data_IF_305846325814
#
_entry.id   IF_305846325814
#
_cell.length_a   1.000
_cell.length_b   1.000
_cell.length_c   1.000
_cell.angle_alpha   90.00
_cell.angle_beta   90.00
_cell.angle_gamma   90.00
#
_symmetry.space_group_name_H-M   'P 1'
#
loop_
_entity.id
_entity.type
_entity.pdbx_description
1 polymer ?
#
# COMPACT_ATOMS: atom_id res chain seq x y z
N UNK A 1 -10.20 3.82 -16.63
CA UNK A 1 -9.71 2.57 -15.53
C UNK A 1 -9.06 1.28 -16.29
N UNK A 2 -7.60 1.55 -16.37
CA UNK A 2 -6.96 0.36 -16.87
C UNK A 2 -7.15 -0.82 -16.08
N UNK A 3 -7.80 -1.65 -16.22
CA UNK A 3 -7.92 -3.11 -15.61
C UNK A 3 -6.53 -3.43 -15.27
N UNK A 4 -5.82 -3.71 -16.23
CA UNK A 4 -4.67 -4.66 -15.66
C UNK A 4 -3.68 -3.73 -15.13
N UNK A 5 -3.56 -2.49 -15.20
CA UNK A 5 -2.40 -1.83 -13.90
C UNK A 5 -3.44 -1.36 -12.80
N UNK A 6 -4.54 -1.45 -12.56
CA UNK A 6 -5.22 -1.63 -11.15
C UNK A 6 -4.90 -3.27 -10.66
N UNK A 7 -4.82 -4.34 -11.09
CA UNK A 7 -5.27 -5.23 -10.71
C UNK A 7 -3.42 -5.64 -10.26
N UNK A 8 -2.38 -4.81 -11.14
CA UNK A 8 -0.92 -4.62 -10.12
C UNK A 8 -0.97 -3.99 -9.11
N UNK A 9 -1.52 -2.67 -8.85
CA UNK A 9 -1.94 -2.28 -7.55
C UNK A 9 -2.34 -2.80 -6.67
N UNK A 10 -3.63 -3.57 -6.72
CA UNK A 10 -4.34 -4.51 -5.89
C UNK A 10 -3.25 -5.25 -5.59
N UNK A 11 -2.37 -6.49 -6.18
CA UNK A 11 -1.40 -7.56 -6.26
C UNK A 11 -0.35 -6.47 -5.20
N UNK A 12 0.01 -5.76 -5.65
CA UNK A 12 1.50 -5.08 -4.85
C UNK A 12 0.96 -4.74 -3.58
N UNK A 13 -0.26 -3.80 -3.07
CA UNK A 13 -0.55 -3.40 -1.94
C UNK A 13 -0.89 -5.02 -0.60
N UNK A 14 -1.96 -6.12 -1.08
CA UNK A 14 -1.91 -7.18 -0.57
C UNK A 14 -0.20 -8.36 -0.55
N UNK A 15 0.15 -7.68 -1.27
CA UNK A 15 1.52 -8.44 -1.48
C UNK A 15 2.49 -8.10 -0.06
N UNK A 16 2.26 -6.67 0.01
CA UNK A 16 2.77 -6.18 1.03
C UNK A 16 2.20 -6.18 2.24
N UNK A 17 0.87 -5.75 2.58
CA UNK A 17 0.38 -6.47 3.73
C UNK A 17 0.67 -7.72 4.44
N UNK A 18 0.49 -8.61 3.13
CA UNK A 18 0.86 -10.33 3.86
C UNK A 18 2.36 -10.24 4.55
N UNK A 19 2.96 -9.28 3.90
CA UNK A 19 4.77 -9.56 4.19
C UNK A 19 4.85 -9.03 5.10
N UNK A 20 4.09 -7.66 5.91
CA UNK A 20 4.42 -7.12 6.90
C UNK A 20 3.80 -6.62 8.04
N UNK A 21 2.75 -8.05 7.51
CA UNK A 21 1.79 -8.03 8.55
C UNK A 21 2.11 -9.14 9.94
N UNK A 22 1.69 -8.72 10.99
CA UNK A 22 2.21 -9.92 12.24
C UNK A 22 1.50 -10.95 12.00
N UNK A 23 2.78 -12.28 12.72
CA UNK A 23 1.70 -13.73 11.98
C UNK A 23 0.45 -14.32 12.90
N UNK A 24 -0.32 -14.70 11.94
CA UNK A 24 -1.49 -15.17 12.33
C UNK A 24 -2.74 -14.28 12.36
N UNK A 25 -2.76 -13.28 11.85
CA UNK A 25 -3.28 -12.29 11.91
C UNK A 25 -4.45 -11.66 10.28
N UNK A 26 -5.22 -11.40 10.18
CA UNK A 26 -6.23 -10.93 8.85
C UNK A 26 -5.48 -9.52 8.46
N UNK A 27 -5.54 -9.99 7.08
CA UNK A 27 -5.18 -8.60 6.06
C UNK A 27 -6.87 -8.43 5.89
N UNK A 28 -7.32 -7.39 5.97
CA UNK A 28 -8.87 -6.94 5.63
C UNK A 28 -8.86 -5.90 4.33
N UNK A 29 -9.71 -6.08 3.50
CA UNK A 29 -9.66 -5.53 2.23
C UNK A 29 -11.06 -4.85 2.16
N UNK A 30 -11.31 -3.48 2.45
CA UNK A 30 -12.40 -2.39 2.52
C UNK A 30 -12.88 -1.90 1.11
N UNK A 31 -13.92 -1.56 0.63
CA UNK A 31 -13.91 -0.72 -0.43
C UNK A 31 -15.25 0.11 -0.28
N UNK A 32 -15.40 0.98 -0.29
CA UNK A 32 -16.77 2.06 -0.10
C UNK A 32 -16.95 3.22 -0.96
N UNK A 33 -18.05 3.52 -1.75
CA UNK A 33 -18.51 4.73 -2.40
C UNK A 33 -18.28 6.26 -1.46
N UNK A 34 -17.56 6.55 -2.01
CA UNK A 34 -17.87 8.45 -1.29
C UNK A 34 -17.30 9.48 -2.62
N UNK A 35 -17.71 10.55 -2.43
CA UNK A 35 -17.76 11.54 -3.46
C UNK A 35 -17.61 11.60 -4.82
N UNK A 36 -18.64 10.39 -5.01
CA UNK A 36 -18.53 9.94 -6.31
C UNK A 36 -17.27 9.13 -6.89
N UNK A 37 -16.59 8.93 -5.86
CA UNK A 37 -14.92 7.42 -6.18
C UNK A 37 -15.70 6.44 -5.49
N UNK A 38 -14.46 5.28 -5.22
CA UNK A 38 -14.61 4.17 -5.00
C UNK A 38 -12.92 4.21 -4.04
N UNK A 39 -13.44 4.53 -2.71
CA UNK A 39 -12.34 4.19 -2.07
C UNK A 39 -12.14 2.66 -1.78
N UNK A 40 -10.40 1.93 -1.93
CA UNK A 40 -10.16 0.80 -1.55
C UNK A 40 -9.14 1.04 -0.57
N UNK A 41 -9.39 0.01 0.25
CA UNK A 41 -7.93 -0.07 1.74
C UNK A 41 -8.35 -1.52 2.03
N UNK A 42 -6.60 -0.99 2.29
CA UNK A 42 -5.89 -2.74 2.62
C UNK A 42 -5.35 -2.72 4.13
N UNK A 43 -6.06 -3.36 4.91
CA UNK A 43 -5.35 -2.90 6.16
C UNK A 43 -5.22 -3.94 6.55
N UNK A 44 -4.18 -4.13 7.57
CA UNK A 44 -3.44 -5.35 8.49
C UNK A 44 -2.50 -5.06 9.48
N UNK A 45 -2.56 -5.99 10.80
CA UNK A 45 -2.17 -5.68 11.48
C UNK A 45 -0.45 -5.82 11.82
N UNK A 46 0.35 -4.96 12.25
CA UNK A 46 1.96 -4.49 12.13
C UNK A 46 2.24 -3.57 13.03
N UNK A 47 4.08 -3.54 13.04
CA UNK A 47 4.58 -2.12 13.62
C UNK A 47 3.65 -0.90 13.47
N UNK A 48 3.41 -0.03 13.90
CA UNK A 48 3.43 1.46 13.52
C UNK A 48 4.76 2.08 12.36
N UNK A 49 4.13 2.97 11.46
CA UNK A 49 4.98 2.79 10.90
C UNK A 49 5.14 4.65 10.66
N UNK A 50 6.49 5.14 11.12
CA UNK A 50 6.15 6.71 11.54
C UNK A 50 6.42 7.45 9.99
N UNK A 51 5.75 8.79 9.80
CA UNK A 51 5.75 9.56 9.03
C UNK A 51 6.90 10.12 8.01
N UNK A 52 7.74 9.61 8.40
CA UNK A 52 9.09 9.82 7.92
C UNK A 52 9.41 8.70 6.68
N UNK A 53 9.17 7.85 7.46
CA UNK A 53 9.53 6.35 7.00
C UNK A 53 8.24 6.14 5.89
N UNK A 54 7.27 6.27 6.40
CA UNK A 54 6.14 6.35 5.30
C UNK A 54 6.60 7.39 4.12
N UNK A 55 6.64 8.37 4.04
CA UNK A 55 7.63 9.25 3.26
C UNK A 55 8.67 8.52 2.55
N UNK A 56 9.60 8.36 2.94
CA UNK A 56 11.02 6.99 2.21
C UNK A 56 9.89 6.03 1.61
N UNK A 57 9.24 5.10 2.20
CA UNK A 57 8.34 3.91 1.87
C UNK A 57 8.23 4.42 0.01
N UNK A 58 7.32 5.51 0.03
CA UNK A 58 6.87 6.13 -1.11
C UNK A 58 8.25 6.64 -2.02
N UNK A 59 9.45 6.21 -1.93
CA UNK A 59 10.74 6.87 -2.61
C UNK A 59 10.99 5.47 -3.32
N UNK A 60 11.18 5.05 -4.88
CA UNK A 60 12.03 4.51 -5.31
C UNK A 60 13.35 3.53 -4.91
N UNK A 61 13.36 2.20 -4.74
CA UNK A 61 14.55 1.77 -4.23
C UNK A 61 14.53 1.91 -2.36
N UNK A 62 13.98 2.31 -2.02
CA UNK A 62 13.84 2.84 -0.66
C UNK A 62 13.69 1.25 0.34
N UNK A 63 15.11 0.55 0.66
CA UNK A 63 15.46 -0.40 1.65
C UNK A 63 15.73 -0.14 2.88
N UNK A 64 15.59 -0.44 3.67
CA UNK A 64 15.41 -0.98 5.32
C UNK A 64 17.34 -1.21 5.45
N UNK A 65 18.32 -0.42 6.04
CA UNK A 65 19.39 -0.63 5.79
C UNK A 65 19.75 -1.64 6.99
N UNK A 66 18.96 -2.36 7.69
CA UNK A 66 19.07 -3.70 8.36
C UNK A 66 18.85 -4.54 7.27
N UNK A 67 19.41 -5.11 6.52
CA UNK A 67 19.13 -5.52 5.65
C UNK A 67 20.27 -7.05 5.67
N UNK A 68 19.92 -7.73 7.06
CA UNK A 68 20.21 -9.32 7.50
C UNK A 68 19.94 -10.31 7.12
N UNK A 69 18.43 -9.67 6.47
CA UNK A 69 17.95 -11.08 6.70
C UNK A 69 17.22 -11.56 5.12
N UNK A 70 17.49 -12.32 4.77
CA UNK A 70 17.74 -12.35 3.16
C UNK A 70 16.00 -12.99 2.44
N UNK A 71 15.20 -11.80 2.50
CA UNK A 71 14.11 -12.30 1.88
C UNK A 71 13.49 -10.42 1.72
N UNK A 72 14.12 -9.87 1.06
CA UNK A 72 14.00 -8.07 0.88
C UNK A 72 13.67 -7.88 -0.51
N UNK A 73 12.58 -7.33 -0.85
CA UNK A 73 11.94 -7.11 -2.53
C UNK A 73 12.30 -5.97 -3.26
N UNK A 74 12.66 -5.91 -4.03
CA UNK A 74 13.11 -4.99 -5.07
C UNK A 74 12.72 -2.96 -3.93
N UNK A 75 11.75 -2.82 -3.58
CA UNK A 75 11.50 -1.39 -2.93
C UNK A 75 10.81 -0.92 -3.68
N UNK A 76 9.91 -1.06 -5.19
CA UNK A 76 9.45 -0.69 -5.95
C UNK A 76 7.98 -1.01 -6.34
N UNK A 77 7.28 -1.66 -4.98
CA UNK A 77 5.84 -1.99 -5.15
C UNK A 77 5.06 -0.92 -4.66
N UNK A 78 5.42 0.26 -4.08
CA UNK A 78 4.89 1.16 -3.49
C UNK A 78 5.36 2.24 -4.76
N UNK A 79 6.14 2.61 -4.98
CA UNK A 79 6.42 3.01 -5.80
C UNK A 79 5.67 3.20 -7.16
N UNK A 80 5.95 1.93 -7.71
CA UNK A 80 4.98 2.13 -8.92
C UNK A 80 3.67 1.71 -8.76
N UNK A 81 2.83 1.53 -7.45
CA UNK A 81 1.51 1.55 -7.57
C UNK A 81 1.03 3.04 -7.42
N UNK A 82 1.90 3.89 -6.59
CA UNK A 82 1.71 5.42 -6.76
C UNK A 82 2.19 6.09 -7.90
N UNK A 83 2.66 5.22 -8.79
CA UNK A 83 3.17 5.91 -10.14
C UNK A 83 1.63 5.25 -11.16
N UNK A 84 1.36 4.83 -11.08
CA UNK A 84 0.18 4.11 -11.44
C UNK A 84 -0.91 4.55 -10.83
N UNK A 85 -1.56 5.20 -9.94
CA UNK A 85 -2.12 5.81 -9.59
C UNK A 85 -2.66 7.60 -9.79
N UNK A 86 -1.15 7.79 -9.95
CA UNK A 86 -1.26 9.62 -10.41
C UNK A 86 -1.36 9.46 -12.08
N UNK A 87 -1.52 8.80 -13.18
CA UNK A 87 -1.94 8.19 -13.74
C UNK A 87 -3.53 8.52 -13.75
N UNK A 88 -4.08 7.57 -12.77
CA UNK A 88 -5.45 7.82 -12.73
C UNK A 88 -5.98 9.49 -11.87
N UNK A 89 -5.18 10.02 -11.99
CA UNK A 89 -5.10 10.79 -11.24
C UNK A 89 -5.41 10.90 -9.30
N UNK A 90 -5.22 9.80 -9.41
CA UNK A 90 -5.27 9.46 -7.43
C UNK A 90 -3.75 9.33 -6.91
N UNK A 91 -4.13 8.79 -5.39
CA UNK A 91 -2.44 8.92 -4.70
C UNK A 91 -2.79 7.50 -4.38
N UNK A 92 -1.95 6.93 -3.14
CA UNK A 92 -1.56 6.39 -2.08
C UNK A 92 -1.77 6.69 -0.81
N UNK A 93 -2.51 6.46 -0.19
CA UNK A 93 -2.70 7.52 1.43
C UNK A 93 -2.27 6.20 2.13
N UNK A 94 -1.56 6.56 3.45
CA UNK A 94 -1.16 5.52 4.43
C UNK A 94 -1.65 6.27 5.59
N UNK A 95 -2.19 5.52 6.67
CA UNK A 95 -3.13 5.87 7.89
C UNK A 95 -2.42 3.99 8.94
N UNK A 96 -2.02 4.99 10.10
CA UNK A 96 -1.36 3.88 10.96
C UNK A 96 -1.66 4.20 12.63
N UNK A 97 -1.97 3.10 13.33
CA UNK A 97 -1.78 3.56 14.81
C UNK A 97 -0.75 2.83 15.38
N UNK A 98 -0.93 2.35 16.80
CA UNK A 98 0.33 1.40 17.12
C UNK A 98 0.23 0.25 16.64
N UNK A 99 -0.65 -0.81 16.20
CA UNK A 99 -1.01 -1.57 15.83
C UNK A 99 -0.94 -1.97 14.56
N UNK A 100 -2.02 -1.21 13.78
CA UNK A 100 -2.63 -1.20 12.86
C UNK A 100 -1.90 -0.33 11.39
N UNK A 101 -1.61 -0.78 10.15
CA UNK A 101 -1.14 -0.32 8.76
C UNK A 101 -2.28 -0.12 8.05
N UNK A 102 -2.60 1.00 6.99
CA UNK A 102 -4.30 0.81 6.26
C UNK A 102 -3.21 2.00 5.06
N UNK A 103 -3.66 1.02 4.25
CA UNK A 103 -2.91 1.73 2.99
C UNK A 103 -4.50 1.96 1.74
N UNK A 104 -4.61 2.79 1.41
CA UNK A 104 -5.74 2.83 0.84
C UNK A 104 -5.53 4.11 -0.66
N UNK A 105 -6.28 4.04 -1.39
CA UNK A 105 -6.67 4.65 -2.49
C UNK A 105 -8.06 4.82 -3.35
N UNK A 106 -8.26 5.93 -3.76
CA UNK A 106 -9.18 6.38 -4.85
C UNK A 106 -9.15 5.59 -6.43
N UNK A 107 -10.50 5.01 -6.75
CA UNK A 107 -10.90 4.90 -7.90
C UNK A 107 -11.78 5.86 -8.28
N UNK A 108 -11.09 6.62 -9.91
CA UNK A 108 -12.69 7.08 -10.06
C UNK A 108 -13.44 5.87 -10.98
N UNK A 109 -15.11 6.09 -10.64
CA UNK A 109 -16.30 5.63 -10.81
C UNK A 109 -16.54 6.57 -12.27
N UNK A 110 -16.24 5.31 -13.37
CA UNK A 110 -16.61 6.43 -15.02
C UNK A 110 -17.91 5.19 -15.47
#
# INVERSE_FOLDING_TARGET
>A
CDEKTIRNVFRRLIHNAAKFADPETNIVIRGRKHNGLYEVAIENLGPAIDEKRVAQLMKPFTLNENALNHSVGTGLGLPISQAILKLHGTHLRFSTTSSTVIVAFDLKLG
#
